data_IF_839547915644
#
_entry.id   IF_839547915644
#
_cell.length_a   1.000
_cell.length_b   1.000
_cell.length_c   1.000
_cell.angle_alpha   90.00
_cell.angle_beta   90.00
_cell.angle_gamma   90.00
#
_symmetry.space_group_name_H-M   'P 1'
#
loop_
_entity.id
_entity.type
_entity.pdbx_description
1 polymer ?
#
# COMPACT_ATOMS: atom_id res chain seq x y z
N UNK A 1 36.96 -2.33 15.17
CA UNK A 1 35.32 -2.45 16.31
C UNK A 1 34.94 -1.77 15.72
N UNK A 2 33.71 -3.07 15.24
CA UNK A 2 32.13 -2.58 14.99
C UNK A 2 31.63 -2.57 15.95
N UNK A 3 31.35 -1.44 16.16
CA UNK A 3 29.84 -1.20 17.36
C UNK A 3 29.01 -1.86 16.88
N UNK A 4 28.19 -2.51 17.74
CA UNK A 4 26.73 -3.37 17.44
C UNK A 4 25.85 -2.28 17.16
N UNK A 5 25.29 -1.89 16.49
CA UNK A 5 23.99 -1.07 15.94
C UNK A 5 22.67 -1.47 16.35
N UNK A 6 22.05 -0.61 17.31
CA UNK A 6 21.24 -1.03 17.99
C UNK A 6 20.01 0.35 18.21
N UNK A 7 18.76 -0.09 18.37
CA UNK A 7 17.79 0.89 18.42
C UNK A 7 16.80 0.55 18.97
N UNK A 8 16.08 1.65 19.61
CA UNK A 8 14.52 1.06 20.36
C UNK A 8 13.43 0.70 19.46
N UNK A 9 12.62 -0.13 19.17
CA UNK A 9 11.82 -0.63 18.39
C UNK A 9 10.69 0.61 18.19
N UNK A 10 10.63 1.42 19.43
CA UNK A 10 9.94 3.16 19.53
C UNK A 10 10.49 4.10 18.66
N UNK A 11 12.08 4.12 18.20
CA UNK A 11 12.10 5.02 17.20
C UNK A 11 12.43 4.32 16.26
N UNK A 12 12.74 3.20 16.13
CA UNK A 12 12.50 2.24 14.72
C UNK A 12 11.14 3.10 13.88
N UNK A 13 9.76 3.27 14.82
CA UNK A 13 8.47 2.60 14.30
C UNK A 13 8.62 4.59 14.04
N UNK A 14 9.00 5.41 14.55
CA UNK A 14 9.14 6.56 14.86
C UNK A 14 9.69 7.37 13.41
N UNK A 15 11.04 6.63 13.27
CA UNK A 15 11.58 6.66 11.76
C UNK A 15 10.95 6.63 10.96
N UNK A 16 10.28 5.63 10.97
CA UNK A 16 9.51 4.75 9.91
C UNK A 16 8.18 5.68 9.28
N UNK A 17 7.82 6.11 10.47
CA UNK A 17 6.94 7.31 10.36
C UNK A 17 5.27 6.48 10.76
N UNK A 18 5.72 4.87 11.48
CA UNK A 18 4.74 4.40 11.52
C UNK A 18 3.80 4.48 12.77
N UNK A 19 2.55 4.00 13.30
CA UNK A 19 2.04 4.20 14.50
C UNK A 19 2.61 3.66 15.69
N UNK A 20 3.06 4.29 16.63
CA UNK A 20 3.47 3.29 17.63
C UNK A 20 2.94 2.30 18.26
N UNK A 21 1.27 2.22 17.99
CA UNK A 21 0.71 0.23 18.08
C UNK A 21 1.09 -0.73 17.47
N UNK A 22 1.90 -0.88 16.55
CA UNK A 22 2.05 -1.59 15.19
C UNK A 22 3.65 -2.42 16.15
N UNK A 23 4.19 -1.99 17.48
CA UNK A 23 4.80 -2.74 18.23
C UNK A 23 4.13 -3.67 18.93
N UNK A 24 2.70 -4.02 19.24
CA UNK A 24 2.00 -4.94 19.42
C UNK A 24 1.97 -5.57 18.43
N UNK A 25 1.58 -5.89 17.26
CA UNK A 25 1.67 -6.21 16.13
C UNK A 25 2.41 -7.24 16.00
N UNK A 26 3.92 -6.29 16.24
CA UNK A 26 5.08 -7.10 15.72
C UNK A 26 6.03 -7.93 16.04
N UNK A 27 5.23 -7.72 17.81
CA UNK A 27 5.71 -8.80 18.90
C UNK A 27 4.63 -10.10 18.51
N UNK A 28 3.06 -9.68 17.82
CA UNK A 28 2.36 -11.34 17.84
C UNK A 28 2.30 -11.76 16.08
N UNK A 29 3.15 -11.47 15.86
CA UNK A 29 3.40 -11.83 14.42
C UNK A 29 3.98 -12.91 14.77
N UNK A 30 3.77 -14.23 13.84
CA UNK A 30 3.85 -15.74 14.14
C UNK A 30 4.78 -15.75 13.04
N UNK A 31 5.95 -16.87 12.75
CA UNK A 31 6.91 -17.17 11.89
C UNK A 31 6.73 -17.04 10.61
N UNK A 32 7.26 -16.89 9.84
CA UNK A 32 7.02 -15.99 8.47
C UNK A 32 5.91 -15.40 8.35
N UNK A 33 4.89 -14.60 9.04
CA UNK A 33 4.16 -13.65 8.65
C UNK A 33 4.89 -12.40 8.59
N UNK A 34 4.56 -11.38 7.96
CA UNK A 34 5.04 -10.19 7.47
C UNK A 34 4.14 -9.08 8.25
N UNK A 35 4.55 -8.18 8.43
CA UNK A 35 3.92 -6.74 8.69
C UNK A 35 4.38 -6.03 7.78
N UNK A 36 3.06 -5.47 7.15
CA UNK A 36 3.30 -4.52 5.84
C UNK A 36 3.38 -3.31 6.29
N UNK A 37 4.43 -2.66 6.23
CA UNK A 37 4.28 -1.18 6.22
C UNK A 37 4.19 -0.13 4.98
N UNK A 38 3.01 -0.78 4.27
CA UNK A 38 2.48 -0.39 2.52
C UNK A 38 3.45 -1.06 1.75
N UNK A 39 3.07 -1.50 0.56
CA UNK A 39 2.90 -1.82 -0.88
C UNK A 39 2.47 -0.89 -1.77
N UNK A 40 3.57 -0.75 -2.91
CA UNK A 40 2.85 -0.15 -4.55
C UNK A 40 3.30 -0.95 -5.48
N UNK A 41 2.28 -0.99 -6.61
CA UNK A 41 2.24 -1.49 -7.88
C UNK A 41 2.30 -0.28 -8.87
N UNK A 42 2.51 -0.15 -9.83
CA UNK A 42 2.36 1.02 -10.88
C UNK A 42 2.81 -0.03 -12.31
N UNK A 43 2.04 0.01 -12.90
CA UNK A 43 2.04 -0.07 -14.15
C UNK A 43 2.67 1.06 -15.14
N UNK A 44 3.86 1.00 -16.05
CA UNK A 44 4.75 1.69 -16.64
C UNK A 44 5.28 1.04 -18.26
N UNK A 45 4.21 0.43 -18.54
CA UNK A 45 3.95 -0.09 -20.25
C UNK A 45 3.37 -1.52 -19.81
N UNK A 46 3.26 -2.46 -21.02
CA UNK A 46 2.97 -3.65 -21.34
C UNK A 46 3.82 -4.73 -20.51
N UNK A 47 3.40 -5.22 -19.69
CA UNK A 47 3.77 -6.53 -18.81
C UNK A 47 4.93 -5.55 -17.64
N UNK A 48 4.99 -4.19 -17.33
CA UNK A 48 6.17 -3.71 -17.08
C UNK A 48 5.39 -2.98 -15.61
N UNK A 49 6.36 -3.24 -14.45
CA UNK A 49 5.64 -2.17 -13.13
C UNK A 49 6.95 -1.61 -12.48
N UNK A 50 6.80 -0.57 -11.85
CA UNK A 50 7.28 -0.11 -11.05
C UNK A 50 6.57 -0.59 -9.18
N UNK A 51 7.55 -0.84 -8.10
CA UNK A 51 7.33 -1.12 -6.91
C UNK A 51 7.76 -0.38 -5.96
N UNK A 52 7.06 -0.17 -5.20
CA UNK A 52 7.62 0.36 -3.11
C UNK A 52 7.04 -0.34 -2.42
N UNK A 53 7.65 -1.01 -1.83
CA UNK A 53 7.34 -1.89 -0.41
C UNK A 53 8.30 -1.71 0.89
N UNK A 54 7.32 -1.53 1.89
CA UNK A 54 8.42 -1.99 3.27
C UNK A 54 7.54 -2.82 3.65
N UNK A 55 8.30 -3.86 4.52
CA UNK A 55 7.96 -4.57 5.66
C UNK A 55 8.82 -4.84 6.68
N UNK A 56 8.14 -5.96 7.71
CA UNK A 56 8.96 -6.40 8.33
C UNK A 56 8.91 -8.07 8.55
N UNK A 57 9.53 -9.06 8.58
CA UNK A 57 9.16 -10.25 8.95
C UNK A 57 9.50 -10.67 9.68
N UNK A 58 9.08 -11.58 10.46
CA UNK A 58 9.08 -12.59 11.59
C UNK A 58 9.99 -13.68 11.07
N UNK A 59 11.36 -14.48 11.21
CA UNK A 59 11.77 -15.27 10.37
C UNK A 59 11.77 -16.58 11.45
N UNK A 60 11.89 -16.18 13.20
CA UNK A 60 11.81 -17.30 13.47
C UNK A 60 11.71 -16.40 15.11
N UNK A 61 11.74 -17.18 16.40
CA UNK A 61 11.50 -16.91 17.39
C UNK A 61 12.77 -15.45 17.82
N UNK A 62 11.95 -14.17 18.25
CA UNK A 62 12.59 -13.17 18.24
C UNK A 62 13.86 -12.62 16.91
N UNK A 63 13.73 -13.57 16.30
CA UNK A 63 14.61 -12.57 14.64
C UNK A 63 14.01 -12.22 13.79
N UNK A 64 14.06 -11.52 13.35
CA UNK A 64 13.18 -10.14 12.34
C UNK A 64 14.05 -10.29 11.22
N UNK A 65 13.60 -10.09 9.88
CA UNK A 65 14.11 -9.75 9.09
C UNK A 65 13.25 -7.92 8.09
N UNK A 66 13.77 -7.05 7.63
CA UNK A 66 12.87 -5.90 6.99
C UNK A 66 13.72 -5.64 5.74
N UNK A 67 13.14 -5.04 5.04
CA UNK A 67 13.13 -5.11 3.81
C UNK A 67 12.28 -3.83 3.18
N UNK A 68 13.70 -2.98 2.40
CA UNK A 68 12.38 -1.21 1.68
C UNK A 68 12.30 -2.05 0.52
N UNK A 69 12.18 -1.67 -0.37
CA UNK A 69 12.30 -1.21 -2.14
C UNK A 69 11.71 -0.13 -2.28
N UNK A 70 11.96 0.72 -3.31
CA UNK A 70 11.71 1.99 -4.18
C UNK A 70 12.56 1.92 -5.51
N UNK A 71 11.47 1.17 -6.76
CA UNK A 71 11.45 1.59 -8.13
C UNK A 71 10.93 2.57 -8.82
N UNK A 72 9.66 2.97 -8.46
CA UNK A 72 9.04 3.94 -8.79
C UNK A 72 9.43 5.31 -9.73
N UNK A 73 9.13 5.62 -10.80
CA UNK A 73 9.59 6.77 -11.30
C UNK A 73 9.14 8.03 -10.77
N UNK A 74 9.26 8.26 -9.60
CA UNK A 74 8.01 9.41 -9.17
C UNK A 74 9.12 10.60 -9.16
N UNK A 75 10.13 10.99 -9.62
CA UNK A 75 11.39 12.13 -9.85
C UNK A 75 12.27 11.65 -11.01
N UNK A 76 12.88 12.31 -11.88
CA UNK A 76 14.09 12.19 -12.74
C UNK A 76 15.10 11.61 -11.79
N UNK A 77 15.11 12.25 -11.13
CA UNK A 77 16.51 12.32 -9.94
C UNK A 77 16.58 11.38 -8.95
N UNK A 78 15.51 10.55 -8.51
CA UNK A 78 15.35 9.77 -7.62
C UNK A 78 15.85 8.44 -7.81
N UNK A 79 16.83 8.05 -7.11
CA UNK A 79 17.00 6.54 -7.32
C UNK A 79 16.54 5.89 -6.91
N UNK A 80 16.69 4.65 -7.50
CA UNK A 80 15.94 3.22 -6.41
C UNK A 80 16.89 2.90 -5.45
N UNK A 81 15.82 2.46 -4.60
CA UNK A 81 16.37 1.68 -3.23
C UNK A 81 16.04 0.31 -3.35
N UNK A 82 16.96 -0.40 -2.72
CA UNK A 82 16.55 -1.66 -2.18
C UNK A 82 17.96 -1.43 -1.02
N UNK A 83 16.88 -1.78 -0.16
CA UNK A 83 17.85 -2.29 1.28
C UNK A 83 16.96 -3.51 1.76
N UNK A 84 17.56 -4.20 2.79
CA UNK A 84 17.43 -5.50 3.20
C UNK A 84 18.43 -5.86 4.21
N UNK A 85 17.80 -6.21 5.28
CA UNK A 85 18.64 -6.70 6.46
C UNK A 85 17.82 -7.52 7.58
N UNK A 86 18.43 -7.65 8.59
CA UNK A 86 18.26 -8.61 9.96
C UNK A 86 18.99 -7.99 11.32
N UNK A 87 17.46 -8.23 12.18
CA UNK A 87 17.47 -8.08 13.80
C UNK A 87 17.64 -8.94 14.66
N UNK A 88 17.58 -8.97 15.65
CA UNK A 88 17.15 -9.53 16.61
C UNK A 88 16.74 -8.83 17.75
N UNK A 89 15.55 -8.51 18.43
CA UNK A 89 14.33 -8.25 19.09
C UNK A 89 14.65 -8.74 20.23
N UNK A 90 15.07 -8.07 21.77
CA UNK A 90 14.88 -8.60 22.65
C UNK A 90 14.54 -6.86 24.00
N UNK A 91 13.52 -7.38 24.75
CA UNK A 91 12.96 -6.27 25.55
C UNK A 91 12.81 -5.23 25.00
N UNK A 92 11.99 -4.79 23.60
CA UNK A 92 12.03 -4.06 23.00
C UNK A 92 13.18 -3.26 22.57
N UNK A 93 14.35 -3.84 22.31
CA UNK A 93 15.85 -3.19 21.60
C UNK A 93 16.16 -4.24 20.55
N UNK A 94 15.87 -3.43 19.86
CA UNK A 94 16.50 -4.24 18.19
C UNK A 94 17.79 -3.85 18.22
N UNK A 95 18.66 -5.09 18.28
CA UNK A 95 19.53 -5.56 17.83
C UNK A 95 20.34 -5.91 16.27
N UNK A 96 20.91 -5.08 15.24
CA UNK A 96 21.34 -5.32 14.25
C UNK A 96 22.06 -6.21 13.84
N UNK A 97 21.89 -6.97 12.55
CA UNK A 97 22.63 -7.99 12.44
C UNK A 97 24.31 -7.78 11.57
N UNK A 98 25.41 -8.02 11.66
CA UNK A 98 26.82 -7.28 11.11
C UNK A 98 26.66 -6.96 9.73
N UNK A 99 27.00 -5.89 9.66
CA UNK A 99 26.72 -5.28 8.05
C UNK A 99 25.83 -4.36 7.95
N UNK A 100 24.87 -4.18 8.88
CA UNK A 100 23.54 -3.36 8.42
C UNK A 100 24.60 -2.01 9.27
N UNK A 101 24.56 -1.09 8.45
CA UNK A 101 25.14 0.81 8.86
C UNK A 101 23.76 1.39 8.59
N UNK A 102 24.19 2.86 9.52
CA UNK A 102 22.93 3.67 9.75
C UNK A 102 22.37 3.81 8.29
N UNK A 103 23.51 4.53 7.47
CA UNK A 103 22.75 4.13 6.25
C UNK A 103 21.65 3.09 5.41
N UNK A 104 22.30 2.03 5.32
CA UNK A 104 20.62 0.75 5.09
C UNK A 104 19.57 1.28 5.91
N UNK A 105 19.80 1.41 7.63
CA UNK A 105 18.30 1.89 8.33
C UNK A 105 17.80 3.21 7.29
N UNK A 106 18.57 4.65 7.35
CA UNK A 106 18.56 5.65 6.53
C UNK A 106 17.63 5.69 5.51
N UNK A 107 18.22 4.17 4.30
CA UNK A 107 17.44 4.16 3.08
C UNK A 107 15.58 3.31 3.79
N UNK A 108 15.84 2.72 4.40
CA UNK A 108 14.58 1.91 4.75
C UNK A 108 13.51 2.76 5.06
N UNK A 109 14.08 3.96 6.14
CA UNK A 109 13.10 5.02 6.52
C UNK A 109 12.75 5.99 5.19
N UNK A 110 13.79 6.04 4.29
CA UNK A 110 13.17 6.79 3.21
C UNK A 110 12.11 6.23 2.25
N UNK A 111 12.63 4.93 2.54
CA UNK A 111 11.25 4.37 1.81
C UNK A 111 10.10 4.51 1.95
N UNK A 112 9.71 4.30 3.62
CA UNK A 112 8.95 4.35 4.25
C UNK A 112 7.98 5.40 4.45
N UNK A 113 8.74 6.67 4.71
CA UNK A 113 8.47 8.12 4.19
C UNK A 113 7.68 7.90 2.70
N UNK A 114 8.29 7.70 1.86
CA UNK A 114 7.75 7.90 0.42
C UNK A 114 6.77 7.09 -0.02
N UNK A 115 6.28 5.78 0.41
CA UNK A 115 4.90 5.27 1.23
C UNK A 115 3.69 5.96 1.79
N UNK A 116 4.67 6.59 3.24
CA UNK A 116 3.46 7.54 3.52
C UNK A 116 2.73 8.42 2.82
N UNK A 117 3.92 8.91 1.94
CA UNK A 117 3.15 9.80 1.17
C UNK A 117 2.40 9.46 0.64
N UNK A 118 2.71 8.50 -0.23
CA UNK A 118 1.70 8.13 -1.33
C UNK A 118 0.51 7.56 -1.03
N UNK A 119 0.35 7.15 0.32
CA UNK A 119 -0.81 6.56 1.23
C UNK A 119 -1.80 7.71 1.60
N UNK A 120 -1.32 9.23 1.46
CA UNK A 120 -1.84 10.22 2.04
C UNK A 120 -2.53 10.70 0.74
N UNK A 121 -1.92 10.94 0.11
CA UNK A 121 -2.62 11.28 -1.58
C UNK A 121 -3.43 10.13 -1.96
N UNK A 122 -3.31 9.15 -1.83
CA UNK A 122 -4.49 8.17 -2.29
C UNK A 122 -5.49 8.17 -1.14
N UNK A 123 -5.15 8.09 -0.19
CA UNK A 123 -6.26 8.43 0.97
C UNK A 123 -7.15 9.47 0.89
N UNK A 124 -7.11 10.86 0.26
CA UNK A 124 -7.63 11.85 -0.17
C UNK A 124 -8.29 11.86 -1.05
N UNK A 125 -7.71 11.08 -2.20
CA UNK A 125 -8.01 10.82 -3.67
C UNK A 125 -9.56 10.09 -3.26
N UNK A 126 -9.47 8.69 -2.43
CA UNK A 126 -10.06 7.61 -1.80
C UNK A 126 -11.45 8.91 -1.06
N UNK A 127 -11.45 9.43 -0.54
CA UNK A 127 -12.25 10.26 0.38
C UNK A 127 -12.91 11.54 -0.28
N UNK A 128 -12.09 12.23 -1.41
CA UNK A 128 -12.73 12.94 -2.48
C UNK A 128 -13.35 12.19 -2.89
N UNK A 129 -13.56 10.75 -4.07
CA UNK A 129 -14.16 10.43 -4.51
C UNK A 129 -15.59 9.55 -3.86
N UNK A 130 -15.29 9.06 -2.62
CA UNK A 130 -16.56 8.65 -1.78
C UNK A 130 -17.38 9.79 -1.45
N UNK A 131 -16.80 11.39 -1.31
CA UNK A 131 -17.80 12.04 -1.29
C UNK A 131 -18.41 12.54 -2.48
N UNK A 132 -17.93 13.15 -3.90
CA UNK A 132 -18.84 12.38 -4.80
C UNK A 132 -19.58 11.79 -5.29
N UNK A 133 -19.39 10.58 -4.88
CA UNK A 133 -20.22 9.40 -4.69
C UNK A 133 -21.26 9.65 -3.93
N UNK A 134 -21.21 9.85 -2.79
CA UNK A 134 -22.10 10.31 -1.78
C UNK A 134 -23.25 11.46 -2.29
N UNK A 135 -22.65 12.00 -2.78
CA UNK A 135 -23.39 13.66 -3.19
C UNK A 135 -23.93 13.20 -4.14
N UNK A 136 -23.56 12.26 -5.08
CA UNK A 136 -24.31 12.18 -6.60
C UNK A 136 -25.73 11.21 -6.05
N UNK A 137 -25.83 10.14 -5.58
CA UNK A 137 -26.38 9.26 -4.72
C UNK A 137 -27.70 9.79 -4.37
N UNK A 138 -27.11 10.83 -2.91
CA UNK A 138 -27.92 11.94 -2.37
C UNK A 138 -29.13 12.84 -3.26
N UNK A 139 -28.23 13.39 -4.26
CA UNK A 139 -29.16 14.15 -5.44
C UNK A 139 -30.37 13.16 -5.89
N UNK A 140 -29.30 11.99 -6.60
CA UNK A 140 -30.89 11.25 -7.43
C UNK A 140 -31.75 10.79 -6.61
N UNK A 141 -31.74 10.41 -5.53
CA UNK A 141 -32.82 9.96 -4.45
C UNK A 141 -33.54 11.28 -3.99
N UNK A 142 -33.00 12.36 -3.79
CA UNK A 142 -33.75 13.71 -3.54
C UNK A 142 -34.58 13.56 -4.90
N UNK A 143 -34.35 13.63 -6.27
CA UNK A 143 -34.87 14.10 -7.28
C UNK A 143 -36.33 13.11 -7.10
N UNK A 144 -35.74 12.24 -6.95
CA UNK A 144 -36.77 10.86 -6.79
C UNK A 144 -38.15 10.88 -5.60
N UNK A 145 -37.48 11.42 -4.67
CA UNK A 145 -38.47 12.10 -3.34
C UNK A 145 -39.23 12.97 -3.92
N UNK A 146 -38.98 13.96 -4.48
CA UNK A 146 -39.30 14.99 -4.86
C UNK A 146 -40.94 14.85 -5.81
N UNK A 147 -39.88 14.03 -7.21
CA UNK A 147 -41.10 13.76 -8.11
C UNK A 147 -42.24 12.84 -7.18
N UNK A 148 -42.09 11.82 -6.70
CA UNK A 148 -43.00 10.94 -5.70
C UNK A 148 -43.88 11.73 -5.05
N UNK A 149 -43.29 13.17 -4.42
CA UNK A 149 -44.25 13.65 -3.58
C UNK A 149 -45.27 14.79 -4.63
N UNK A 150 -44.63 15.11 -5.73
CA UNK A 150 -45.19 16.04 -6.99
C UNK A 150 -46.16 14.69 -7.44
N UNK A 151 -45.95 14.31 -8.00
CA UNK A 151 -46.50 13.39 -8.69
C UNK A 151 -47.60 12.20 -8.27
N UNK A 152 -47.46 12.39 -7.11
CA UNK A 152 -48.00 10.54 -6.30
C UNK A 152 -47.72 9.73 -6.32
N UNK A 153 -47.09 9.08 -7.51
CA UNK A 153 -46.49 7.74 -8.22
C UNK A 153 -44.86 7.72 -8.26
N UNK A 154 -44.33 6.42 -8.14
CA UNK A 154 -43.09 5.74 -8.29
C UNK A 154 -43.15 5.82 -9.94
N UNK A 155 -42.12 6.42 -10.60
CA UNK A 155 -41.42 6.26 -12.02
C UNK A 155 -41.34 4.81 -12.41
N UNK A 156 -41.51 4.73 -13.46
CA UNK A 156 -41.40 3.71 -14.27
C UNK A 156 -39.88 3.18 -13.88
N UNK A 157 -39.05 2.23 -14.17
CA UNK A 157 -38.14 1.94 -14.10
C UNK A 157 -37.04 2.10 -15.41
N UNK A 158 -38.04 2.34 -16.82
CA UNK A 158 -37.33 2.53 -17.57
C UNK A 158 -37.34 3.57 -18.39
N UNK A 159 -37.82 4.56 -17.32
CA UNK A 159 -37.65 6.45 -17.53
C UNK A 159 -36.99 6.83 -16.69
N UNK A 160 -36.69 5.81 -15.58
CA UNK A 160 -35.75 6.54 -14.28
C UNK A 160 -34.28 7.11 -14.63
N UNK A 161 -33.88 6.45 -15.77
CA UNK A 161 -32.56 7.11 -16.20
C UNK A 161 -32.64 8.51 -16.73
N UNK A 162 -33.83 8.51 -17.51
CA UNK A 162 -33.95 9.84 -18.68
C UNK A 162 -34.64 10.93 -17.13
N UNK A 163 -35.46 10.63 -16.23
CA UNK A 163 -36.11 11.77 -15.38
C UNK A 163 -34.74 12.08 -14.25
N UNK A 164 -33.79 11.14 -13.81
CA UNK A 164 -32.84 11.54 -12.54
C UNK A 164 -31.65 11.30 -13.11
N UNK A 165 -30.99 11.17 -14.59
CA UNK A 165 -29.37 10.98 -14.94
C UNK A 165 -29.80 9.02 -14.33
N UNK A 166 -28.30 8.81 -14.60
CA UNK A 166 -27.92 7.54 -14.81
C UNK A 166 -27.60 7.21 -13.47
N UNK A 167 -28.12 6.57 -12.94
CA UNK A 167 -27.39 5.53 -11.51
C UNK A 167 -26.22 5.93 -11.47
N UNK A 168 -25.24 6.50 -10.38
CA UNK A 168 -24.06 6.79 -10.22
C UNK A 168 -23.47 5.06 -9.26
N UNK A 169 -22.64 4.64 -10.19
CA UNK A 169 -21.52 3.35 -10.25
C UNK A 169 -20.35 3.84 -9.43
N UNK A 170 -19.84 3.25 -8.57
CA UNK A 170 -18.45 3.81 -7.80
C UNK A 170 -17.15 3.56 -8.75
N UNK A 171 -17.24 3.02 -9.60
CA UNK A 171 -16.48 2.99 -10.96
C UNK A 171 -16.19 4.44 -11.64
N UNK A 172 -17.78 5.22 -11.74
CA UNK A 172 -17.44 6.90 -12.38
C UNK A 172 -16.69 7.41 -11.35
N UNK A 173 -15.92 7.34 -10.50
CA UNK A 173 -15.69 8.48 -9.21
C UNK A 173 -14.00 8.23 -9.47
N UNK A 174 -13.01 8.04 -10.30
CA UNK A 174 -11.86 7.82 -10.71
C UNK A 174 -11.19 7.47 -9.82
N UNK A 175 -11.56 6.52 -8.87
CA UNK A 175 -10.97 5.90 -7.40
C UNK A 175 -11.13 4.42 -7.93
N UNK A 176 -10.17 3.39 -7.75
CA UNK A 176 -10.17 2.59 -7.77
C UNK A 176 -10.19 1.52 -6.92
N UNK A 177 -9.54 2.17 -5.53
CA UNK A 177 -10.00 1.55 -3.98
C UNK A 177 -11.59 1.76 -4.30
N UNK A 178 -12.36 2.60 -4.52
CA UNK A 178 -13.27 3.39 -3.83
C UNK A 178 -14.54 2.27 -5.16
N UNK A 179 -14.20 1.96 -6.33
CA UNK A 179 -14.70 1.11 -7.64
C UNK A 179 -14.85 -0.62 -6.79
N UNK A 180 -13.59 -0.71 -6.00
CA UNK A 180 -13.19 -2.16 -5.80
C UNK A 180 -13.63 -2.49 -4.42
N UNK A 181 -14.27 -1.28 -3.28
CA UNK A 181 -14.42 -1.40 -1.85
C UNK A 181 -13.13 -1.93 -0.80
N UNK A 182 -12.00 -1.63 -1.34
CA UNK A 182 -10.47 -1.53 -0.69
C UNK A 182 -10.29 0.09 -0.08
N UNK A 183 -9.71 -0.06 1.25
CA UNK A 183 -8.89 0.87 1.90
C UNK A 183 -7.83 1.17 0.84
N UNK A 184 -7.40 2.17 0.80
CA UNK A 184 -5.96 2.68 0.12
C UNK A 184 -4.60 2.40 1.59
N UNK A 185 -4.00 1.90 0.47
CA UNK A 185 -2.61 0.56 0.94
C UNK A 185 -2.53 0.33 2.59
N UNK A 186 -2.11 -0.98 2.41
CA UNK A 186 -2.15 -1.61 3.35
C UNK A 186 -0.93 -1.35 4.73
N UNK A 187 -1.50 -0.24 4.99
CA UNK A 187 -0.21 -0.35 6.21
C UNK A 187 -0.54 -0.53 7.71
N UNK A 188 0.16 -1.38 8.21
CA UNK A 188 -0.51 -2.40 9.90
C UNK A 188 -0.85 -3.28 9.51
N UNK A 189 -0.98 -3.82 8.23
CA UNK A 189 -1.40 -5.56 7.89
C UNK A 189 -0.47 -6.72 8.34
N UNK A 190 -0.99 -7.31 8.35
CA UNK A 190 -0.41 -8.67 8.52
C UNK A 190 -0.94 -10.00 7.72
N UNK A 191 0.48 -10.24 6.97
CA UNK A 191 0.04 -11.06 6.08
C UNK A 191 0.96 -11.93 6.05
N UNK A 192 0.36 -13.48 6.03
CA UNK A 192 0.63 -14.81 6.02
C UNK A 192 1.83 -15.29 5.11
N UNK A 193 3.14 -15.24 5.42
CA UNK A 193 3.91 -16.48 5.09
C UNK A 193 4.47 -16.55 3.25
N UNK A 194 5.32 -15.50 2.88
CA UNK A 194 5.95 -16.31 1.62
C UNK A 194 5.34 -15.32 0.50
N UNK A 195 6.31 -15.38 -0.34
CA UNK A 195 5.83 -14.75 -1.77
C UNK A 195 4.53 -15.89 -2.56
N UNK A 196 3.38 -14.82 -2.61
CA UNK A 196 2.30 -15.84 -3.28
C UNK A 196 3.30 -16.17 -4.70
N UNK A 197 3.22 -18.17 -4.87
CA UNK A 197 3.70 -18.46 -6.05
C UNK A 197 2.40 -17.77 -6.83
N UNK A 198 2.94 -16.53 -7.63
CA UNK A 198 2.02 -16.01 -8.54
C UNK A 198 1.35 -16.75 -9.22
N UNK A 199 -0.22 -16.92 -8.92
CA UNK A 199 -0.87 -17.44 -9.65
C UNK A 199 -1.08 -16.83 -10.98
N UNK A 200 -1.17 -17.16 -11.95
CA UNK A 200 -1.37 -16.47 -13.11
C UNK A 200 -2.52 -15.12 -13.20
N UNK A 201 -3.88 -15.51 -12.33
CA UNK A 201 -4.52 -14.73 -11.77
C UNK A 201 -4.62 -14.03 -10.89
N UNK A 202 -3.28 -13.11 -10.75
CA UNK A 202 -3.66 -12.04 -9.98
C UNK A 202 -3.97 -10.83 -11.18
N UNK A 203 -5.20 -10.82 -11.03
CA UNK A 203 -6.29 -9.33 -11.22
C UNK A 203 -5.29 -8.45 -11.14
N UNK A 204 -5.40 -7.53 -12.40
CA UNK A 204 -4.71 -6.68 -13.33
C UNK A 204 -4.25 -5.76 -12.06
N UNK A 205 -4.85 -5.16 -10.94
CA UNK A 205 -4.36 -3.94 -10.59
C UNK A 205 -4.48 -3.59 -8.79
N UNK A 206 -4.27 -5.18 -8.31
CA UNK A 206 -3.81 -5.04 -6.80
C UNK A 206 -2.66 -4.40 -6.68
N UNK A 207 -2.56 -2.71 -6.37
CA UNK A 207 -1.64 -2.14 -6.27
C UNK A 207 -0.94 -2.13 -5.18
N UNK A 208 -1.71 -2.23 -4.09
CA UNK A 208 -0.98 -2.33 -2.17
C UNK A 208 -0.28 -3.32 -2.16
N UNK A 209 -0.90 -5.25 -2.36
CA UNK A 209 -1.45 -6.37 -2.07
C UNK A 209 -0.45 -7.29 -2.42
N UNK A 210 0.10 -6.77 -3.55
CA UNK A 210 1.84 -7.50 -3.84
C UNK A 210 3.43 -7.05 -3.52
N UNK A 211 3.40 -8.25 -2.39
CA UNK A 211 4.58 -7.94 -1.89
C UNK A 211 5.57 -9.18 -3.08
N UNK A 212 6.34 -8.83 -3.33
CA UNK A 212 7.20 -8.95 -4.41
C UNK A 212 8.47 -9.17 -4.14
N UNK A 213 9.38 -9.91 -4.58
CA UNK A 213 11.03 -9.76 -4.36
C UNK A 213 11.59 -9.28 -4.70
N UNK A 214 12.81 -8.37 -3.86
CA UNK A 214 13.29 -7.25 -4.48
C UNK A 214 13.83 -7.84 -6.06
N UNK A 215 14.41 -9.00 -5.99
CA UNK A 215 15.37 -9.30 -7.45
C UNK A 215 14.19 -9.80 -8.46
N UNK A 216 12.62 -10.03 -8.04
CA UNK A 216 11.77 -10.09 -9.57
C UNK A 216 11.73 -8.70 -9.56
N UNK A 217 11.63 -7.37 -8.66
CA UNK A 217 11.04 -6.17 -9.12
C UNK A 217 12.07 -5.36 -9.57
N UNK A 218 13.40 -5.69 -9.45
CA UNK A 218 14.70 -5.38 -10.32
C UNK A 218 15.17 -5.59 -11.50
N UNK A 219 15.14 -7.33 -11.76
CA UNK A 219 15.38 -7.79 -13.01
C UNK A 219 13.92 -7.25 -13.92
N UNK A 220 12.89 -7.13 -13.32
CA UNK A 220 12.00 -6.32 -14.70
C UNK A 220 12.48 -5.19 -15.08
N UNK A 221 12.69 -4.27 -13.98
CA UNK A 221 13.54 -2.79 -14.01
C UNK A 221 14.41 -3.06 -15.09
N UNK A 222 15.68 -3.93 -15.15
CA UNK A 222 17.07 -4.29 -16.22
C UNK A 222 16.75 -4.46 -17.41
N UNK A 223 15.44 -5.39 -17.74
CA UNK A 223 14.72 -5.70 -18.67
C UNK A 223 14.30 -4.42 -19.89
N UNK A 224 14.08 -3.07 -18.72
CA UNK A 224 13.20 -1.49 -19.28
C UNK A 224 14.80 -1.32 -20.01
N UNK A 225 15.74 -1.09 -19.52
CA UNK A 225 17.13 -0.49 -19.66
C UNK A 225 17.63 -0.83 -20.97
N UNK A 226 17.62 -2.46 -21.42
CA UNK A 226 17.70 -3.08 -22.60
C UNK A 226 17.16 -3.04 -23.51
N UNK A 227 16.04 -2.61 -23.36
CA UNK A 227 14.97 -2.27 -24.85
C UNK A 227 15.01 -0.95 -25.07
N UNK A 228 15.42 0.06 -25.00
CA UNK A 228 15.49 1.27 -25.44
C UNK A 228 17.15 1.40 -26.36
#
# INVERSE_FOLDING_TARGET
MNTELSMTLLDFFKQSRRPIYYKGILNQLRNNEVLSFGGIRRSIGRKRFAYGQAYIQKLTKNQFSFVGLWTLPSKPERHDYWVQGSFTLSKGVMRFENGITPDHLRAFFKVCRYLGVHKRKSLAQYQQAHIEYSNAVSQRNEAMRNYEEEFSCYPEPETMDGLFGVRPFLDDFNCWFLAHGYKPLFDGEVLIGGYSSLSNDLDFDTRDRIMTTPWLALTQKQLLREKK
#
